data_IF_038535011320
#
_entry.id   IF_038535011320
#
_cell.length_a   1.000
_cell.length_b   1.000
_cell.length_c   1.000
_cell.angle_alpha   90.00
_cell.angle_beta   90.00
_cell.angle_gamma   90.00
#
_symmetry.space_group_name_H-M   'P 1'
#
loop_
_entity.id
_entity.type
_entity.pdbx_description
1 polymer ?
#
# COMPACT_ATOMS: atom_id res chain seq x y z
N UNK A 1 -16.93 53.73 35.04
CA UNK A 1 -17.75 52.10 34.69
C UNK A 1 -17.93 51.82 33.04
N UNK A 2 -16.51 51.70 32.09
CA UNK A 2 -16.72 51.19 30.65
C UNK A 2 -17.54 49.97 30.04
N UNK A 3 -19.01 50.07 29.36
CA UNK A 3 -19.16 49.28 28.58
C UNK A 3 -18.59 49.18 27.35
N UNK A 4 -17.79 48.06 26.96
CA UNK A 4 -17.37 47.75 25.58
C UNK A 4 -18.52 46.65 24.92
N UNK A 5 -19.10 47.73 24.08
CA UNK A 5 -20.18 46.80 23.43
C UNK A 5 -19.43 46.30 22.48
N UNK A 6 -19.75 44.39 22.58
CA UNK A 6 -19.31 43.74 21.29
C UNK A 6 -20.66 44.09 20.04
N UNK A 7 -19.57 44.42 18.89
CA UNK A 7 -20.44 44.68 17.61
C UNK A 7 -20.80 43.05 16.91
N UNK A 8 -21.98 42.60 16.98
CA UNK A 8 -22.05 41.34 16.89
C UNK A 8 -22.47 41.23 14.97
N UNK A 9 -20.67 41.17 14.53
CA UNK A 9 -20.68 41.41 13.09
C UNK A 9 -21.71 40.14 12.44
N UNK A 10 -22.86 40.82 12.16
CA UNK A 10 -23.83 39.47 11.57
C UNK A 10 -23.82 39.43 10.40
N UNK A 11 -22.76 38.45 10.04
CA UNK A 11 -22.68 38.16 8.33
C UNK A 11 -24.38 37.82 7.40
N UNK A 12 -23.97 39.01 6.82
CA UNK A 12 -25.53 38.67 6.27
C UNK A 12 -25.01 37.83 4.79
N UNK A 13 -24.90 36.36 4.73
CA UNK A 13 -24.69 35.44 3.80
C UNK A 13 -25.54 35.86 2.69
N UNK A 14 -25.06 35.94 1.20
CA UNK A 14 -25.79 36.62 0.20
C UNK A 14 -26.08 35.53 -0.21
N UNK A 15 -27.57 34.87 -1.34
CA UNK A 15 -27.40 34.14 -1.40
C UNK A 15 -26.54 33.34 -2.55
N UNK A 16 -26.07 33.70 -3.37
CA UNK A 16 -24.76 33.84 -4.15
C UNK A 16 -23.41 32.78 -3.25
N UNK A 17 -23.15 33.46 -2.01
CA UNK A 17 -22.45 33.08 -0.97
C UNK A 17 -22.68 31.29 -0.97
N UNK A 18 -23.73 31.21 -0.65
CA UNK A 18 -24.39 29.56 -0.34
C UNK A 18 -24.12 28.90 -1.34
N UNK A 19 -24.32 29.31 -2.89
CA UNK A 19 -24.13 28.52 -4.08
C UNK A 19 -22.80 28.01 -4.62
N UNK A 20 -21.55 29.61 -3.79
CA UNK A 20 -20.37 28.91 -4.00
C UNK A 20 -19.92 28.29 -3.24
N UNK A 21 -20.80 28.28 -1.88
CA UNK A 21 -19.72 27.11 -0.79
C UNK A 21 -20.52 25.80 -1.24
N UNK A 22 -21.55 25.81 -1.62
CA UNK A 22 -22.03 24.54 -2.05
C UNK A 22 -21.62 23.68 -3.05
N UNK A 23 -20.85 25.02 -4.14
CA UNK A 23 -20.47 24.55 -5.24
C UNK A 23 -18.94 23.28 -5.00
N UNK A 24 -18.25 24.68 -3.95
CA UNK A 24 -17.25 23.94 -3.39
C UNK A 24 -17.36 22.73 -2.91
N UNK A 25 -17.92 22.43 -2.02
CA UNK A 25 -18.36 21.39 -1.22
C UNK A 25 -19.18 20.22 -2.07
N UNK A 26 -19.58 20.59 -3.35
CA UNK A 26 -19.83 19.30 -4.51
C UNK A 26 -18.55 19.37 -5.00
N UNK A 27 -17.95 19.97 -5.30
CA UNK A 27 -16.30 19.50 -5.96
C UNK A 27 -15.70 18.56 -5.07
N UNK A 28 -15.37 19.29 -3.73
CA UNK A 28 -14.72 18.51 -3.14
C UNK A 28 -15.39 17.32 -2.45
N UNK A 29 -16.65 17.02 -2.39
CA UNK A 29 -16.94 15.55 -2.36
C UNK A 29 -16.91 14.74 -3.85
N UNK A 30 -16.76 15.51 -4.97
CA UNK A 30 -16.88 14.60 -6.05
C UNK A 30 -14.92 14.15 -5.92
N UNK A 31 -14.45 14.98 -5.77
CA UNK A 31 -12.62 15.16 -5.50
C UNK A 31 -12.49 13.93 -4.64
N UNK A 32 -12.93 13.59 -3.45
CA UNK A 32 -12.98 12.96 -2.45
C UNK A 32 -13.31 11.60 -3.20
N UNK A 33 -14.73 11.36 -3.83
CA UNK A 33 -14.95 10.00 -4.21
C UNK A 33 -14.31 9.36 -5.34
N UNK A 34 -13.93 10.17 -6.56
CA UNK A 34 -13.42 9.49 -7.86
C UNK A 34 -11.55 9.53 -7.92
N UNK A 35 -11.34 10.69 -6.44
CA UNK A 35 -9.83 10.96 -6.87
C UNK A 35 -9.42 11.65 -7.65
N UNK A 36 -7.85 12.11 -8.18
CA UNK A 36 -7.58 13.03 -9.08
C UNK A 36 -5.64 12.40 -9.50
N UNK A 37 -5.93 12.48 -11.00
CA UNK A 37 -5.16 12.20 -11.39
C UNK A 37 -3.90 13.28 -11.76
N UNK A 38 -2.85 13.77 -11.16
CA UNK A 38 -2.23 14.78 -11.97
C UNK A 38 -1.18 14.92 -12.56
N UNK A 39 -0.59 14.74 -13.79
CA UNK A 39 0.14 14.70 -14.59
C UNK A 39 1.77 15.76 -14.16
N UNK A 40 2.67 15.02 -13.28
CA UNK A 40 3.82 15.74 -12.96
C UNK A 40 4.52 16.48 -13.85
N UNK A 41 4.82 17.51 -14.09
CA UNK A 41 5.80 18.30 -15.06
C UNK A 41 7.42 18.01 -15.00
N UNK A 42 7.75 16.73 -15.58
CA UNK A 42 8.91 15.86 -15.66
C UNK A 42 9.25 15.08 -15.26
N UNK A 43 8.15 14.01 -14.76
CA UNK A 43 8.07 12.68 -14.48
C UNK A 43 7.59 11.98 -15.44
N UNK A 44 7.43 10.77 -15.48
CA UNK A 44 6.97 9.50 -16.70
C UNK A 44 5.65 9.31 -16.05
N UNK A 45 5.07 9.68 -14.54
CA UNK A 45 3.78 9.35 -13.92
C UNK A 45 2.92 10.55 -13.40
N UNK A 46 2.04 9.98 -13.29
CA UNK A 46 0.80 10.97 -12.86
C UNK A 46 0.82 10.55 -11.12
N UNK A 47 0.53 11.81 -10.46
CA UNK A 47 0.15 11.60 -9.15
C UNK A 47 -1.01 11.22 -8.98
N UNK A 48 -0.99 9.94 -8.32
CA UNK A 48 -2.47 9.47 -7.88
C UNK A 48 -2.93 10.18 -6.68
N UNK A 49 -4.11 11.20 -6.88
CA UNK A 49 -4.71 11.26 -5.40
C UNK A 49 -5.95 10.15 -5.42
N UNK A 50 -5.65 9.40 -4.30
CA UNK A 50 -6.97 7.70 -4.00
C UNK A 50 -7.95 8.88 -3.52
N UNK A 51 -9.04 8.87 -4.13
CA UNK A 51 -10.54 8.27 -3.85
C UNK A 51 -11.08 7.18 -3.00
N UNK A 52 -12.00 7.65 -1.83
CA UNK A 52 -12.85 6.89 -1.51
C UNK A 52 -13.11 5.62 -1.80
N UNK A 53 -13.05 5.59 -2.70
CA UNK A 53 -13.49 3.72 -3.55
C UNK A 53 -12.22 2.98 -3.45
N UNK A 54 -11.00 3.67 -2.96
CA UNK A 54 -9.47 2.78 -3.04
C UNK A 54 -9.34 3.06 -1.56
N UNK A 55 -9.51 3.56 -0.72
CA UNK A 55 -9.28 2.91 0.31
C UNK A 55 -9.46 1.65 0.93
N UNK A 56 -8.41 0.91 1.34
CA UNK A 56 -8.17 -0.06 2.14
C UNK A 56 -8.72 0.21 3.40
N UNK A 57 -10.22 -0.43 3.88
CA UNK A 57 -10.77 -0.40 5.10
C UNK A 57 -10.14 -1.84 5.53
N UNK A 58 -10.23 -1.36 7.23
CA UNK A 58 -9.50 -2.59 8.62
C UNK A 58 -10.46 -3.82 8.20
N UNK A 59 -9.47 -4.36 8.83
CA UNK A 59 -10.14 -5.81 8.97
C UNK A 59 -11.49 -6.16 9.77
N UNK A 60 -11.84 -4.97 10.93
CA UNK A 60 -12.72 -5.03 11.96
C UNK A 60 -14.13 -4.54 10.36
N UNK A 61 -13.99 -3.71 9.62
CA UNK A 61 -15.09 -3.21 8.38
C UNK A 61 -15.49 -4.11 7.67
N UNK A 62 -14.28 -4.90 7.29
CA UNK A 62 -14.29 -5.59 5.44
C UNK A 62 -13.96 -7.04 6.04
N UNK A 63 -13.36 -7.19 7.04
CA UNK A 63 -12.87 -8.51 7.27
C UNK A 63 -11.19 -8.53 6.59
N UNK A 64 -10.52 -9.68 6.81
CA UNK A 64 -9.20 -9.80 6.36
C UNK A 64 -9.27 -11.10 5.85
N UNK A 65 -7.68 -11.54 5.82
CA UNK A 65 -7.11 -13.06 5.55
C UNK A 65 -6.25 -13.07 6.69
N UNK A 66 -5.78 -14.38 7.12
CA UNK A 66 -5.17 -14.84 8.02
C UNK A 66 -4.30 -15.71 7.32
N UNK A 67 -2.74 -15.45 7.22
CA UNK A 67 -1.77 -16.60 6.41
C UNK A 67 -0.79 -17.03 7.54
N UNK A 68 -0.65 -18.08 7.56
CA UNK A 68 0.68 -18.38 8.33
C UNK A 68 1.35 -19.23 7.60
N UNK A 69 2.28 -18.44 7.59
CA UNK A 69 3.85 -18.45 6.84
C UNK A 69 4.81 -19.56 7.71
N UNK A 70 5.26 -20.80 7.34
CA UNK A 70 6.46 -21.71 7.45
C UNK A 70 7.20 -21.61 7.43
N UNK A 71 8.52 -22.07 7.48
CA UNK A 71 10.20 -22.41 6.72
C UNK A 71 9.84 -23.62 5.24
N UNK A 72 10.26 -23.54 4.43
CA UNK A 72 10.43 -24.47 3.65
C UNK A 72 11.57 -24.94 3.69
N UNK A 73 11.54 -26.84 3.41
CA UNK A 73 12.60 -27.23 3.57
C UNK A 73 13.46 -26.72 4.91
N UNK A 74 13.21 -26.85 6.10
CA UNK A 74 13.89 -26.62 7.09
C UNK A 74 13.56 -27.82 8.29
N UNK A 75 14.39 -28.38 8.97
CA UNK A 75 14.57 -29.48 9.99
C UNK A 75 14.87 -28.76 10.98
N UNK A 76 14.16 -28.29 11.56
CA UNK A 76 14.43 -27.16 12.97
C UNK A 76 13.30 -26.20 13.34
N UNK A 77 14.17 -25.63 14.63
CA UNK A 77 13.24 -24.17 15.08
C UNK A 77 14.09 -23.26 14.15
N UNK A 78 13.64 -22.12 13.48
CA UNK A 78 14.44 -21.07 12.77
C UNK A 78 14.77 -20.26 13.92
N UNK A 79 16.29 -19.68 13.66
CA UNK A 79 16.63 -18.36 14.43
C UNK A 79 15.82 -17.57 14.80
N UNK A 80 15.77 -17.00 16.05
CA UNK A 80 14.94 -15.44 16.54
C UNK A 80 15.21 -14.65 15.41
N UNK A 81 16.13 -14.32 15.15
CA UNK A 81 16.99 -13.36 13.57
C UNK A 81 16.63 -13.79 12.22
N UNK A 82 16.71 -14.89 12.27
CA UNK A 82 15.53 -15.20 10.64
C UNK A 82 14.01 -14.78 10.91
N UNK A 83 13.48 -15.04 11.64
CA UNK A 83 12.31 -14.94 11.81
C UNK A 83 11.63 -13.89 11.50
N UNK A 84 12.85 -12.70 12.51
CA UNK A 84 12.62 -10.85 13.04
C UNK A 84 13.19 -10.66 11.24
N UNK A 85 14.08 -11.17 10.47
CA UNK A 85 14.38 -10.99 8.91
C UNK A 85 13.48 -11.20 8.06
N UNK A 86 13.16 -12.03 8.67
CA UNK A 86 11.50 -12.38 7.70
C UNK A 86 10.71 -11.87 7.71
N UNK A 87 10.12 -11.51 9.06
CA UNK A 87 9.19 -10.73 9.40
C UNK A 87 9.32 -9.08 8.60
N UNK A 88 10.42 -8.77 8.62
CA UNK A 88 10.54 -7.34 8.29
C UNK A 88 10.68 -7.57 6.89
N UNK A 89 11.47 -8.40 5.69
CA UNK A 89 10.90 -8.30 4.29
C UNK A 89 9.60 -8.24 4.27
N UNK A 90 8.99 -8.95 5.30
CA UNK A 90 7.08 -9.16 4.70
C UNK A 90 6.32 -7.78 4.97
N UNK A 91 7.02 -7.01 6.06
CA UNK A 91 6.35 -5.85 6.86
C UNK A 91 7.01 -4.75 5.15
N UNK A 92 7.89 -4.71 5.10
CA UNK A 92 8.28 -3.98 3.87
C UNK A 92 7.38 -4.44 2.55
N UNK A 93 6.96 -5.60 2.22
CA UNK A 93 6.17 -6.14 0.83
C UNK A 93 5.06 -5.30 1.28
N UNK A 94 4.20 -5.70 2.17
CA UNK A 94 2.95 -4.93 2.66
C UNK A 94 2.56 -3.47 2.82
N UNK A 95 4.08 -2.76 2.97
CA UNK A 95 4.12 -1.44 2.73
C UNK A 95 4.21 -1.07 1.45
N UNK A 96 4.91 -1.74 0.43
CA UNK A 96 5.20 -1.29 -1.15
C UNK A 96 3.48 -1.57 -1.86
N UNK A 97 3.08 -2.52 -0.65
CA UNK A 97 1.69 -2.81 -1.59
C UNK A 97 0.55 -1.81 -0.69
N UNK A 98 0.74 -0.91 0.13
CA UNK A 98 -0.25 0.22 0.79
C UNK A 98 -0.83 -0.66 1.88
N UNK A 99 -0.93 -1.77 2.14
CA UNK A 99 -0.97 -2.28 2.99
C UNK A 99 -0.68 -1.72 4.43
N UNK A 100 -1.15 -0.93 4.86
CA UNK A 100 -1.23 -0.33 6.38
C UNK A 100 -1.84 -0.96 7.46
N UNK A 101 -2.77 -1.19 7.52
CA UNK A 101 -3.55 -1.87 8.81
C UNK A 101 -3.34 -3.36 8.67
N UNK A 102 -2.42 -3.75 9.35
CA UNK A 102 -1.97 -4.65 9.61
C UNK A 102 -1.44 -5.78 10.46
N UNK A 103 -1.75 -6.67 11.01
CA UNK A 103 -0.97 -7.80 12.18
C UNK A 103 -0.12 -8.56 11.77
N UNK A 104 1.05 -8.71 12.08
CA UNK A 104 2.28 -9.64 12.24
C UNK A 104 2.30 -10.40 13.38
N UNK A 105 2.37 -11.14 13.66
CA UNK A 105 3.03 -12.08 14.80
C UNK A 105 3.64 -13.35 14.86
N UNK A 106 4.98 -13.51 15.66
CA UNK A 106 5.97 -14.60 15.30
C UNK A 106 5.62 -15.54 16.08
N UNK A 107 5.58 -16.65 16.16
CA UNK A 107 5.43 -17.61 16.74
C UNK A 107 6.99 -18.11 16.71
N UNK A 108 7.69 -18.11 17.93
CA UNK A 108 9.20 -18.47 17.99
C UNK A 108 9.08 -19.99 18.65
N UNK A 109 7.48 -20.55 18.92
CA UNK A 109 8.14 -21.62 19.54
C UNK A 109 7.90 -22.95 17.98
N UNK A 110 7.25 -22.53 17.12
CA UNK A 110 6.52 -23.56 16.11
C UNK A 110 7.33 -22.47 14.92
N UNK A 111 8.00 -21.57 15.44
CA UNK A 111 8.99 -21.13 13.93
C UNK A 111 7.99 -20.66 12.78
N UNK A 112 6.96 -19.96 13.56
CA UNK A 112 5.93 -19.61 12.35
C UNK A 112 5.77 -17.89 12.61
N UNK A 113 5.42 -17.56 10.81
CA UNK A 113 4.87 -16.38 10.92
C UNK A 113 3.34 -16.07 10.55
N UNK A 114 2.89 -15.76 11.71
CA UNK A 114 1.53 -15.59 11.55
C UNK A 114 0.83 -14.08 10.97
N UNK A 115 -0.03 -13.91 9.67
CA UNK A 115 -0.37 -12.41 9.15
C UNK A 115 -1.57 -12.08 8.81
N UNK A 116 -2.18 -11.26 9.55
CA UNK A 116 -3.34 -10.69 9.70
C UNK A 116 -3.65 -9.56 8.42
N UNK A 117 -4.29 -9.13 7.56
CA UNK A 117 -4.23 -8.12 6.79
C UNK A 117 -5.46 -8.06 6.16
N UNK A 118 -6.30 -7.08 5.95
CA UNK A 118 -7.35 -6.26 5.62
C UNK A 118 -7.41 -6.52 4.17
N UNK A 119 -8.51 -7.12 3.12
CA UNK A 119 -9.24 -7.57 1.92
C UNK A 119 -8.59 -6.34 1.44
N UNK A 120 -8.24 -6.40 -0.14
CA UNK A 120 -8.33 -5.76 -1.31
C UNK A 120 -9.74 -4.67 -1.27
N UNK A 121 -9.62 -3.48 -1.47
CA UNK A 121 -11.04 -2.82 -1.76
C UNK A 121 -11.90 -3.31 -2.91
N UNK A 122 -10.95 -3.45 -3.94
CA UNK A 122 -11.53 -4.26 -5.14
C UNK A 122 -11.91 -5.81 -5.12
N UNK A 123 -11.72 -6.28 -3.69
CA UNK A 123 -11.75 -7.30 -3.68
C UNK A 123 -13.16 -8.06 -3.34
N UNK A 124 -13.63 -9.21 -4.16
CA UNK A 124 -15.28 -9.33 -4.33
C UNK A 124 -15.35 -10.87 -3.89
N UNK A 125 -14.72 -11.62 -3.77
CA UNK A 125 -14.89 -12.50 -4.02
C UNK A 125 -13.81 -13.81 -2.82
N UNK A 126 -13.40 -12.84 -1.75
CA UNK A 126 -13.35 -13.39 -0.55
C UNK A 126 -12.66 -14.26 -0.50
N UNK A 127 -10.99 -14.58 -1.55
CA UNK A 127 -10.82 -15.75 -1.84
C UNK A 127 -9.10 -15.51 -1.12
N UNK A 128 -8.80 -16.42 -0.18
CA UNK A 128 -7.62 -15.99 0.75
C UNK A 128 -6.59 -16.57 -0.21
N UNK A 129 -6.68 -17.35 -1.14
CA UNK A 129 -5.38 -18.04 -2.07
C UNK A 129 -5.07 -16.66 -2.76
N UNK A 130 -6.03 -16.35 -3.39
CA UNK A 130 -5.62 -15.14 -4.36
C UNK A 130 -4.65 -13.77 -3.77
N UNK A 131 -5.42 -13.69 -2.52
CA UNK A 131 -5.08 -12.64 -1.65
C UNK A 131 -3.73 -12.89 -0.87
N UNK A 132 -3.68 -14.10 -1.05
CA UNK A 132 -2.07 -14.50 -0.18
C UNK A 132 -0.97 -14.38 -1.75
N UNK A 133 -1.53 -14.32 -2.84
CA UNK A 133 -1.18 -13.98 -3.66
C UNK A 133 -0.62 -12.67 -4.32
N UNK A 134 -1.59 -11.79 -3.95
CA UNK A 134 -0.98 -10.27 -3.81
C UNK A 134 0.41 -9.86 -3.30
N UNK A 135 0.05 -10.56 -1.81
CA UNK A 135 1.48 -10.62 -1.48
C UNK A 135 2.98 -11.05 -1.95
N UNK A 136 2.82 -12.07 -2.59
CA UNK A 136 3.90 -12.32 -3.86
C UNK A 136 4.58 -13.49 -3.20
N UNK A 137 4.73 -13.96 -4.22
CA UNK A 137 5.82 -15.46 -4.21
C UNK A 137 6.96 -14.53 -3.20
N UNK A 138 7.88 -15.65 -2.43
CA UNK A 138 8.90 -14.89 -1.45
C UNK A 138 10.19 -15.05 -2.31
N UNK A 139 10.27 -13.66 -3.79
CA UNK A 139 11.27 -14.01 -4.75
C UNK A 139 12.31 -13.93 -4.17
N UNK A 140 13.25 -14.84 -4.39
CA UNK A 140 14.58 -14.71 -4.27
C UNK A 140 15.41 -14.65 -5.48
N UNK A 141 15.78 -13.91 -5.96
CA UNK A 141 16.59 -13.22 -6.94
C UNK A 141 17.96 -13.76 -7.09
N UNK A 142 18.16 -14.25 -7.98
CA UNK A 142 19.50 -14.63 -8.19
C UNK A 142 20.14 -14.16 -9.20
N UNK A 143 21.24 -13.76 -9.93
CA UNK A 143 22.19 -13.93 -10.96
C UNK A 143 22.86 -15.39 -11.17
N UNK A 144 22.61 -15.87 -12.44
CA UNK A 144 22.76 -17.09 -12.79
C UNK A 144 23.58 -17.22 -14.23
N UNK A 145 24.65 -17.92 -14.17
CA UNK A 145 25.48 -18.20 -15.45
C UNK A 145 24.85 -18.80 -16.50
N UNK A 146 24.81 -19.36 -17.49
CA UNK A 146 23.86 -20.41 -18.39
C UNK A 146 24.41 -21.94 -18.02
N UNK A 147 25.07 -21.84 -16.99
CA UNK A 147 25.75 -23.09 -16.20
C UNK A 147 24.67 -23.91 -14.85
N UNK A 148 24.14 -22.48 -14.99
CA UNK A 148 23.06 -22.63 -13.68
C UNK A 148 24.19 -21.97 -12.06
N UNK A 149 25.31 -21.72 -12.42
CA UNK A 149 26.21 -21.01 -11.09
C UNK A 149 25.81 -19.73 -10.75
N UNK A 150 25.28 -19.54 -9.35
CA UNK A 150 24.72 -18.54 -8.55
C UNK A 150 25.90 -17.52 -8.66
N UNK A 151 26.12 -16.21 -9.24
CA UNK A 151 27.28 -15.20 -9.07
C UNK A 151 26.81 -13.80 -8.32
N UNK A 152 25.51 -13.38 -8.36
CA UNK A 152 24.79 -12.27 -7.65
C UNK A 152 23.66 -12.77 -7.02
N UNK A 153 23.12 -12.15 -5.66
CA UNK A 153 21.98 -12.67 -5.18
C UNK A 153 20.93 -11.69 -4.65
N UNK A 154 19.99 -10.83 -4.68
CA UNK A 154 19.20 -9.72 -4.40
C UNK A 154 19.62 -9.43 -3.41
N UNK A 155 20.51 -9.63 -2.64
CA UNK A 155 21.17 -8.86 -1.19
C UNK A 155 22.28 -7.70 -1.41
N UNK A 156 22.92 -8.46 -2.74
CA UNK A 156 23.67 -7.35 -3.63
C UNK A 156 23.38 -6.03 -4.21
N UNK A 157 21.99 -5.74 -4.27
CA UNK A 157 21.31 -4.43 -5.13
C UNK A 157 20.56 -3.75 -4.20
N UNK A 158 21.35 -2.24 -4.73
CA UNK A 158 20.72 -1.50 -3.48
C UNK A 158 19.51 -0.52 -3.56
N UNK A 159 19.62 -0.90 -5.28
CA UNK A 159 17.92 -0.03 -6.19
C UNK A 159 17.46 -0.67 -7.08
N UNK A 160 15.70 -1.15 -7.09
CA UNK A 160 15.38 -1.42 -8.29
C UNK A 160 14.18 -0.10 -9.01
N UNK A 161 14.43 -0.22 -9.80
CA UNK A 161 13.13 1.08 -10.56
C UNK A 161 12.98 0.69 -12.02
N UNK A 162 11.71 0.50 -12.18
CA UNK A 162 11.29 0.25 -13.75
C UNK A 162 11.97 1.35 -14.95
N UNK A 163 12.63 1.14 -15.77
CA UNK A 163 12.81 2.27 -16.72
C UNK A 163 12.80 1.42 -18.29
N UNK A 164 11.96 2.53 -18.73
CA UNK A 164 11.98 2.53 -20.45
C UNK A 164 13.10 2.38 -20.86
N UNK A 165 13.87 1.41 -21.47
CA UNK A 165 14.81 1.51 -22.76
C UNK A 165 14.76 1.89 -23.89
N UNK A 166 15.12 3.31 -23.89
CA UNK A 166 15.22 4.73 -25.19
C UNK A 166 16.36 3.81 -26.14
N UNK A 167 16.91 3.27 -26.10
CA UNK A 167 18.11 2.76 -27.12
C UNK A 167 17.08 1.72 -28.34
N UNK A 168 16.21 0.89 -27.53
CA UNK A 168 15.65 0.01 -28.28
C UNK A 168 14.39 0.51 -28.95
N UNK A 169 14.06 1.30 -29.58
CA UNK A 169 13.02 2.08 -30.39
C UNK A 169 12.22 0.66 -31.62
N UNK A 170 11.31 0.29 -31.67
CA UNK A 170 10.50 0.11 -32.66
C UNK A 170 10.84 -1.39 -33.14
N UNK A 171 10.56 -2.39 -32.85
CA UNK A 171 10.43 -3.89 -34.15
C UNK A 171 9.51 -4.76 -33.03
N UNK A 172 7.96 -4.45 -33.57
CA UNK A 172 7.26 -4.86 -33.65
C UNK A 172 6.14 -4.17 -34.32
#
# INVERSE_FOLDING_TARGET
>A
MARRSFSKTRVKARPITFFIVAAIILLGTLLSMFGLNIPVPGQSGYMELYGASKIRFGIDIRGGVEAVFAPKDFSGTPSEEDLASARSVIELRMDNLNILDREITTDKSNGRIIIRYPWKSTETDFNPEQALKELGTMAKLTFQKPDGTIVLDGTNITSATAAFDRARGHQR
#
